data_IF_674817526420
#
_entry.id   IF_674817526420
#
_cell.length_a   1.000
_cell.length_b   1.000
_cell.length_c   1.000
_cell.angle_alpha   90.00
_cell.angle_beta   90.00
_cell.angle_gamma   90.00
#
_symmetry.space_group_name_H-M   'P 1'
#
loop_
_entity.id
_entity.type
_entity.pdbx_description
1 polymer ?
#
# COMPACT_ATOMS: atom_id res chain seq x y z
N UNK A 1 -21.14 31.86 -22.77
CA UNK A 1 -21.07 30.80 -23.05
C UNK A 1 -20.30 30.23 -22.88
N UNK A 2 -19.80 29.12 -22.04
CA UNK A 2 -19.14 28.21 -21.98
C UNK A 2 -18.60 26.92 -23.25
N UNK A 3 -18.36 26.44 -23.43
CA UNK A 3 -18.40 25.69 -24.86
C UNK A 3 -18.47 24.12 -24.41
N UNK A 4 -19.55 23.25 -25.11
CA UNK A 4 -19.81 22.27 -24.40
C UNK A 4 -18.79 21.07 -24.82
N UNK A 5 -18.50 20.26 -23.36
CA UNK A 5 -17.66 19.21 -23.55
C UNK A 5 -18.60 17.74 -24.49
N UNK A 6 -18.34 17.46 -25.56
CA UNK A 6 -18.39 16.12 -26.35
C UNK A 6 -17.26 14.87 -25.47
N UNK A 7 -18.28 14.30 -24.94
CA UNK A 7 -17.57 12.69 -24.19
C UNK A 7 -18.26 11.84 -25.56
N UNK A 8 -17.13 11.22 -26.01
CA UNK A 8 -17.71 9.76 -26.92
C UNK A 8 -16.82 8.90 -26.29
N UNK A 9 -17.51 7.19 -26.14
CA UNK A 9 -16.99 5.92 -26.08
C UNK A 9 -16.71 5.34 -26.97
N UNK A 10 -15.92 5.30 -27.32
CA UNK A 10 -15.24 4.41 -28.57
C UNK A 10 -14.71 2.74 -28.35
N UNK A 11 -15.77 1.96 -28.37
CA UNK A 11 -15.63 0.72 -28.18
C UNK A 11 -14.65 0.08 -29.11
N UNK A 12 -13.39 -0.71 -29.06
CA UNK A 12 -12.63 -1.00 -29.84
C UNK A 12 -12.30 -2.66 -29.74
N UNK A 13 -12.71 -3.43 -30.75
CA UNK A 13 -12.48 -4.98 -30.41
C UNK A 13 -11.23 -5.97 -29.56
N UNK A 14 -11.20 -5.87 -28.49
CA UNK A 14 -10.68 -7.11 -28.06
C UNK A 14 -8.83 -7.30 -28.70
N UNK A 15 -8.18 -7.05 -28.42
CA UNK A 15 -6.17 -7.41 -28.49
C UNK A 15 -6.40 -8.00 -27.22
N UNK A 16 -5.56 -9.31 -27.83
CA UNK A 16 -5.18 -10.86 -27.17
C UNK A 16 -3.56 -10.24 -26.72
N UNK A 17 -3.58 -10.18 -25.38
CA UNK A 17 -2.01 -10.19 -24.51
C UNK A 17 -2.39 -11.81 -23.93
N UNK A 18 -1.04 -12.69 -23.90
CA UNK A 18 -1.02 -13.75 -23.27
C UNK A 18 -2.28 -14.82 -22.72
N UNK A 19 -1.48 -15.43 -22.84
CA UNK A 19 -2.28 -16.89 -22.44
C UNK A 19 -3.11 -16.60 -20.76
N UNK A 20 -4.04 -16.05 -20.71
CA UNK A 20 -5.43 -17.23 -19.86
C UNK A 20 -6.05 -15.68 -19.14
N UNK A 21 -6.19 -14.44 -19.36
CA UNK A 21 -6.87 -13.41 -19.33
C UNK A 21 -7.83 -12.36 -19.70
N UNK A 22 -8.53 -12.74 -20.41
CA UNK A 22 -9.70 -11.93 -21.49
C UNK A 22 -10.03 -10.63 -20.86
N UNK A 23 -9.15 -10.18 -20.68
CA UNK A 23 -9.44 -8.41 -20.28
C UNK A 23 -9.91 -7.02 -21.06
N UNK A 24 -11.36 -6.35 -20.91
CA UNK A 24 -11.85 -6.03 -21.96
C UNK A 24 -11.28 -4.34 -21.71
N UNK A 25 -10.74 -3.43 -22.30
CA UNK A 25 -10.18 -2.25 -22.63
C UNK A 25 -11.32 -1.56 -22.48
N UNK A 26 -11.69 -0.32 -21.99
CA UNK A 26 -12.20 0.47 -22.16
C UNK A 26 -11.57 1.85 -22.67
N UNK A 27 -11.47 2.39 -24.24
CA UNK A 27 -11.07 3.87 -23.98
C UNK A 27 -11.74 4.75 -24.16
N UNK A 28 -11.15 5.87 -23.49
CA UNK A 28 -12.35 7.05 -23.66
C UNK A 28 -11.96 7.84 -23.80
N UNK A 29 -11.91 8.83 -24.78
CA UNK A 29 -11.03 10.07 -25.16
C UNK A 29 -11.94 11.51 -25.18
N UNK A 30 -11.14 12.30 -24.08
CA UNK A 30 -11.90 13.60 -23.13
C UNK A 30 -10.83 14.33 -24.15
N UNK A 31 -11.67 15.58 -24.63
CA UNK A 31 -10.94 16.99 -25.62
C UNK A 31 -11.23 17.68 -24.88
N UNK A 32 -10.39 18.21 -23.79
CA UNK A 32 -10.40 19.76 -23.21
C UNK A 32 -9.91 20.82 -24.23
N UNK A 33 -10.64 22.09 -24.93
CA UNK A 33 -9.80 23.01 -25.79
C UNK A 33 -9.14 22.25 -26.49
N UNK A 34 -7.87 22.33 -26.92
CA UNK A 34 -6.83 21.34 -27.62
C UNK A 34 -5.67 19.82 -27.14
N UNK A 35 -6.04 19.43 -25.97
CA UNK A 35 -5.63 18.41 -25.11
C UNK A 35 -6.78 17.09 -25.75
N UNK A 36 -5.90 16.41 -25.89
CA UNK A 36 -6.28 14.68 -25.79
C UNK A 36 -6.32 14.21 -24.82
N UNK A 37 -6.95 13.58 -24.23
CA UNK A 37 -6.56 12.58 -22.82
C UNK A 37 -6.88 11.41 -22.92
N UNK A 38 -6.19 10.50 -23.69
CA UNK A 38 -6.75 8.83 -23.37
C UNK A 38 -6.44 8.16 -22.04
N UNK A 39 -7.70 8.05 -21.91
CA UNK A 39 -8.18 7.39 -20.32
C UNK A 39 -7.99 5.59 -21.12
N UNK A 40 -7.04 4.83 -20.41
CA UNK A 40 -7.23 3.49 -20.24
C UNK A 40 -7.55 3.38 -18.87
N UNK A 41 -9.38 2.26 -19.29
CA UNK A 41 -10.13 1.69 -17.94
C UNK A 41 -9.70 0.03 -18.43
N UNK A 42 -8.88 -0.52 -17.46
CA UNK A 42 -8.95 -1.93 -16.97
C UNK A 42 -10.62 -2.33 -16.10
N UNK A 43 -11.12 -3.15 -16.87
CA UNK A 43 -12.38 -3.69 -16.60
C UNK A 43 -12.32 -4.24 -15.39
N UNK A 44 -11.65 -4.06 -13.86
CA UNK A 44 -11.93 -3.57 -12.70
C UNK A 44 -12.36 -2.27 -12.11
N UNK A 45 -13.52 -2.19 -12.26
CA UNK A 45 -13.98 -0.65 -11.65
C UNK A 45 -13.23 -0.05 -11.13
N UNK A 46 -13.11 1.38 -11.06
CA UNK A 46 -12.15 2.02 -10.51
C UNK A 46 -12.42 2.13 -8.86
N UNK A 47 -11.82 1.22 -8.26
CA UNK A 47 -12.05 1.01 -6.71
C UNK A 47 -11.13 2.47 -6.27
N UNK A 48 -11.59 3.10 -5.58
CA UNK A 48 -11.37 4.60 -4.81
C UNK A 48 -11.39 3.97 -3.32
N UNK A 49 -9.82 3.44 -3.56
CA UNK A 49 -9.55 3.27 -1.80
C UNK A 49 -9.04 3.66 -1.23
N UNK A 50 -9.35 4.30 0.01
CA UNK A 50 -8.51 5.09 0.80
C UNK A 50 -7.23 4.62 1.30
N UNK A 51 -6.03 4.69 1.32
CA UNK A 51 -4.99 4.73 1.88
C UNK A 51 -5.47 4.13 3.25
N UNK A 52 -6.10 4.80 4.36
CA UNK A 52 -6.93 4.41 5.32
C UNK A 52 -7.26 2.86 5.37
N UNK A 53 -7.94 2.87 4.68
CA UNK A 53 -8.84 1.62 4.32
C UNK A 53 -7.70 0.19 3.82
N UNK A 54 -6.64 0.46 3.06
CA UNK A 54 -5.06 -0.30 2.46
C UNK A 54 -4.65 -0.79 3.99
N UNK A 55 -4.31 0.23 4.63
CA UNK A 55 -3.41 0.41 6.05
C UNK A 55 -4.52 -0.49 7.13
N UNK A 56 -5.61 -0.52 7.34
CA UNK A 56 -6.32 -1.51 7.93
C UNK A 56 -6.41 -3.03 7.57
N UNK A 57 -6.67 -3.07 6.39
CA UNK A 57 -6.96 -4.43 5.80
C UNK A 57 -5.65 -5.03 6.04
N UNK A 58 -4.43 -4.36 5.94
CA UNK A 58 -2.94 -5.12 5.72
C UNK A 58 -2.57 -5.27 7.28
N UNK A 59 -2.78 -3.93 8.14
CA UNK A 59 -2.96 -4.39 9.52
C UNK A 59 -3.62 -5.65 9.92
N UNK A 60 -5.04 -5.75 9.54
CA UNK A 60 -5.18 -7.45 9.84
C UNK A 60 -4.94 -8.75 9.49
N UNK A 61 -4.19 -8.54 8.15
CA UNK A 61 -3.80 -9.38 7.69
C UNK A 61 -2.54 -9.70 8.62
N UNK A 62 -1.84 -9.05 9.00
CA UNK A 62 -0.76 -9.66 9.85
C UNK A 62 -0.43 -9.77 11.06
N UNK A 63 -2.62 -9.48 11.67
CA UNK A 63 -2.68 -10.13 12.93
C UNK A 63 -3.01 -11.20 12.85
N UNK A 64 -3.48 -11.88 12.15
CA UNK A 64 -3.79 -13.21 11.63
C UNK A 64 -2.97 -14.08 11.43
N UNK A 65 -1.47 -13.38 10.67
CA UNK A 65 -0.48 -14.20 10.48
C UNK A 65 0.44 -14.20 12.05
N UNK A 66 0.40 -13.06 13.17
CA UNK A 66 1.45 -13.22 14.03
C UNK A 66 0.52 -13.20 15.19
N UNK A 67 -1.01 -13.36 15.00
CA UNK A 67 -2.01 -13.74 16.13
C UNK A 67 -1.76 -12.78 17.66
N UNK A 68 -1.16 -13.47 18.63
CA UNK A 68 -1.33 -12.83 20.11
C UNK A 68 -0.03 -12.59 20.45
N UNK A 69 0.88 -12.06 19.38
CA UNK A 69 2.74 -12.57 19.43
C UNK A 69 2.96 -11.32 18.88
N UNK A 70 1.76 -10.65 17.99
CA UNK A 70 1.72 -9.23 17.78
C UNK A 70 1.59 -8.06 18.48
N UNK A 71 2.08 -7.28 19.12
CA UNK A 71 2.48 -6.25 19.84
C UNK A 71 2.00 -4.85 19.17
N UNK A 72 2.30 -4.18 18.34
CA UNK A 72 2.30 -3.52 17.85
C UNK A 72 2.02 -3.29 16.30
N UNK A 73 1.67 -2.32 15.30
CA UNK A 73 2.11 -2.54 13.89
C UNK A 73 2.32 -0.62 14.04
N UNK A 74 3.07 -0.19 13.27
CA UNK A 74 3.21 1.52 13.26
C UNK A 74 3.34 1.56 12.18
N UNK A 75 2.73 2.64 11.33
CA UNK A 75 2.86 3.58 10.62
C UNK A 75 3.67 4.36 10.96
N UNK A 76 5.02 4.47 10.18
CA UNK A 76 5.95 5.74 10.58
C UNK A 76 6.63 6.36 8.96
N UNK A 77 7.52 7.52 9.08
CA UNK A 77 7.94 7.85 7.85
C UNK A 77 7.26 9.04 7.25
N UNK A 78 7.38 9.18 5.83
CA UNK A 78 6.33 10.23 5.35
C UNK A 78 5.00 10.39 5.69
N UNK A 79 4.03 9.02 5.29
CA UNK A 79 2.80 8.89 5.31
C UNK A 79 2.59 9.29 6.94
N UNK A 80 3.10 8.84 8.05
CA UNK A 80 3.02 9.24 9.60
C UNK A 80 3.07 10.59 9.67
N UNK A 81 4.02 10.87 8.81
CA UNK A 81 4.10 12.78 9.23
C UNK A 81 3.24 13.53 8.14
N UNK A 82 2.59 13.15 7.13
CA UNK A 82 1.44 13.75 6.56
C UNK A 82 1.99 14.51 5.47
N UNK A 83 3.47 14.47 4.99
CA UNK A 83 4.64 14.75 4.01
C UNK A 83 4.74 13.99 2.83
N UNK A 84 4.25 13.29 2.89
CA UNK A 84 4.28 11.91 1.76
C UNK A 84 3.98 12.43 -0.14
N UNK A 85 4.68 12.17 -0.84
CA UNK A 85 4.19 12.60 -2.20
C UNK A 85 4.02 11.32 -2.83
N UNK A 86 3.72 11.63 -4.38
CA UNK A 86 3.01 10.32 -4.90
C UNK A 86 3.57 8.94 -5.37
N UNK A 87 4.66 9.43 -4.84
CA UNK A 87 6.10 8.05 -5.38
C UNK A 87 6.32 7.70 -4.07
N UNK A 88 6.10 7.71 -2.70
CA UNK A 88 6.81 7.60 -1.61
C UNK A 88 6.16 6.51 -1.18
N UNK A 89 7.06 5.58 -0.23
CA UNK A 89 6.64 4.46 0.54
C UNK A 89 5.90 4.72 1.75
N UNK A 90 4.80 3.47 1.41
CA UNK A 90 4.30 3.67 2.88
C UNK A 90 5.29 2.49 4.04
N UNK A 91 5.91 2.74 4.98
CA UNK A 91 6.82 2.54 5.78
C UNK A 91 6.40 1.95 7.33
N UNK A 92 6.23 0.85 7.93
CA UNK A 92 5.47 0.05 8.55
C UNK A 92 6.65 -0.66 9.56
N UNK A 93 6.46 -0.38 10.84
CA UNK A 93 7.09 -1.32 12.04
C UNK A 93 6.43 -1.98 12.03
N UNK A 94 6.60 -3.59 12.92
CA UNK A 94 5.55 -4.35 13.13
C UNK A 94 6.35 -4.72 14.43
N UNK A 95 6.25 -4.64 15.59
CA UNK A 95 6.39 -4.82 16.91
C UNK A 95 6.13 -6.60 17.23
N UNK A 96 6.52 -7.89 17.52
CA UNK A 96 6.20 -8.60 17.79
C UNK A 96 7.15 -9.24 19.52
N UNK A 97 6.32 -10.43 20.19
CA UNK A 97 7.27 -11.01 21.02
C UNK A 97 8.17 -12.07 20.64
N UNK A 98 7.89 -12.40 19.29
CA UNK A 98 8.50 -13.47 18.47
C UNK A 98 10.17 -13.05 18.96
N UNK A 99 10.98 -14.32 18.50
CA UNK A 99 12.87 -14.66 19.14
C UNK A 99 12.87 -14.03 17.00
N UNK A 100 13.87 -13.31 17.23
CA UNK A 100 14.57 -12.98 16.01
C UNK A 100 14.41 -14.15 14.53
N UNK A 101 14.91 -15.57 15.08
CA UNK A 101 14.95 -16.77 14.75
C UNK A 101 13.19 -16.88 14.52
N UNK A 102 11.96 -16.87 15.27
CA UNK A 102 11.12 -16.83 14.68
C UNK A 102 10.40 -15.89 13.88
N UNK A 103 11.04 -14.18 13.82
CA UNK A 103 10.48 -13.41 12.99
C UNK A 103 11.14 -14.29 11.16
N UNK A 104 12.48 -14.41 11.25
CA UNK A 104 12.97 -14.73 9.96
C UNK A 104 12.14 -15.75 9.56
N UNK A 105 11.32 -16.88 10.26
CA UNK A 105 10.77 -17.76 9.82
C UNK A 105 9.13 -17.19 9.34
N UNK A 106 8.95 -15.62 9.75
CA UNK A 106 7.27 -15.54 9.47
C UNK A 106 7.26 -14.22 8.77
N UNK A 107 8.81 -13.72 8.31
CA UNK A 107 9.34 -12.76 7.36
C UNK A 107 8.79 -12.87 6.16
N UNK A 108 8.38 -14.09 5.84
CA UNK A 108 7.98 -14.36 4.05
C UNK A 108 6.67 -14.27 4.18
N UNK A 109 6.17 -14.79 5.22
CA UNK A 109 4.42 -14.25 5.08
C UNK A 109 4.28 -12.87 5.14
N UNK A 110 4.54 -12.39 5.90
CA UNK A 110 4.27 -10.42 5.83
C UNK A 110 4.84 -9.81 4.93
N UNK A 111 5.95 -10.31 3.72
CA UNK A 111 6.57 -9.71 3.03
C UNK A 111 5.70 -10.19 1.33
N UNK A 112 4.84 -11.48 1.68
CA UNK A 112 4.09 -11.71 0.41
C UNK A 112 3.14 -11.14 0.31
N UNK A 113 2.00 -10.84 1.74
CA UNK A 113 1.02 -9.64 2.17
C UNK A 113 1.63 -7.90 1.63
N UNK A 114 2.87 -7.70 2.00
CA UNK A 114 2.82 -6.25 1.37
C UNK A 114 2.90 -6.45 -0.02
N UNK A 115 3.33 -7.52 -0.67
CA UNK A 115 3.90 -7.87 -2.52
C UNK A 115 2.48 -7.66 -2.87
N UNK A 116 1.46 -8.24 -2.51
CA UNK A 116 0.34 -8.65 -2.81
C UNK A 116 -0.48 -7.08 -2.99
N UNK A 117 -0.22 -6.32 -1.92
CA UNK A 117 -0.99 -5.56 -1.50
C UNK A 117 -0.50 -4.23 -2.65
N UNK A 118 0.80 -4.01 -3.02
CA UNK A 118 1.87 -3.88 -3.90
C UNK A 118 1.21 -3.79 -5.10
N UNK A 119 1.04 -5.16 -5.60
CA UNK A 119 0.19 -5.48 -6.82
C UNK A 119 -1.08 -5.06 -7.38
N UNK A 120 -2.18 -5.19 -6.22
CA UNK A 120 -3.61 -4.74 -6.24
C UNK A 120 -3.59 -3.46 -6.14
N UNK A 121 -3.31 -2.22 -5.08
CA UNK A 121 -3.43 -1.11 -5.39
C UNK A 121 -2.26 0.04 -5.51
N UNK A 122 -1.13 -0.59 -5.65
CA UNK A 122 0.33 0.32 -6.92
C UNK A 122 0.55 1.29 -5.79
N UNK A 123 0.92 0.66 -4.30
CA UNK A 123 1.53 1.06 -3.09
C UNK A 123 2.41 0.35 -2.52
N UNK A 124 3.49 0.53 -2.70
CA UNK A 124 4.96 0.30 -2.00
C UNK A 124 4.71 -0.19 -0.77
N UNK A 125 4.38 -0.97 -0.16
CA UNK A 125 4.81 -1.39 1.68
C UNK A 125 6.23 -1.12 2.19
N UNK A 126 6.43 -0.79 2.66
CA UNK A 126 7.54 -1.45 3.21
C UNK A 126 7.70 -1.82 4.52
N UNK A 127 7.95 -2.95 5.28
CA UNK A 127 7.59 -3.77 6.12
C UNK A 127 9.12 -3.88 6.56
N UNK A 128 9.16 -3.90 8.61
CA UNK A 128 10.09 -4.52 9.55
C UNK A 128 9.57 -4.61 10.37
N UNK A 129 10.55 -6.11 10.54
CA UNK A 129 9.50 -6.95 11.66
C UNK A 129 10.80 -6.61 12.95
N UNK A 130 10.28 -6.30 14.02
CA UNK A 130 11.03 -6.66 15.16
C UNK A 130 10.51 -6.83 16.26
N UNK A 131 11.33 -7.81 17.01
CA UNK A 131 11.05 -8.10 18.85
C UNK A 131 10.77 -6.94 19.34
N UNK A 132 9.82 -6.73 20.22
CA UNK A 132 9.47 -5.41 21.25
C UNK A 132 10.59 -4.82 21.89
N UNK A 133 10.95 -5.99 22.83
CA UNK A 133 12.26 -5.67 23.42
C UNK A 133 13.36 -5.21 22.83
N UNK A 134 13.72 -5.62 21.27
CA UNK A 134 14.73 -5.38 20.92
C UNK A 134 14.74 -3.84 20.61
N UNK A 135 13.32 -3.40 19.95
CA UNK A 135 13.10 -1.89 19.69
C UNK A 135 13.10 -1.30 20.82
N UNK A 136 12.44 -1.50 21.93
CA UNK A 136 12.27 -0.65 23.24
C UNK A 136 14.28 -0.56 23.82
N UNK A 137 15.13 -1.37 24.09
CA UNK A 137 16.59 -1.75 23.95
C UNK A 137 17.41 -0.50 23.65
N UNK A 138 16.83 -0.25 21.93
CA UNK A 138 17.53 0.89 21.24
C UNK A 138 16.77 2.38 21.04
N UNK A 139 15.76 2.79 21.88
CA UNK A 139 15.79 3.70 21.92
C UNK A 139 16.66 4.62 22.96
N UNK A 140 16.48 6.33 22.33
CA UNK A 140 17.90 7.12 23.13
C UNK A 140 19.07 6.42 22.54
N UNK A 141 19.61 5.64 22.27
CA UNK A 141 20.73 4.96 21.30
C UNK A 141 20.75 5.08 19.72
N UNK A 142 19.66 4.65 19.05
CA UNK A 142 19.90 4.76 17.60
C UNK A 142 18.48 5.50 16.87
N UNK A 143 18.74 6.70 16.57
CA UNK A 143 18.00 7.79 16.30
C UNK A 143 16.33 7.34 15.47
N UNK A 144 17.20 6.28 14.58
CA UNK A 144 15.35 5.49 13.71
C UNK A 144 14.74 5.41 14.55
N UNK A 145 14.89 4.49 15.82
CA UNK A 145 13.54 4.19 16.98
C UNK A 145 13.14 4.96 17.21
N UNK A 146 13.52 5.89 17.62
CA UNK A 146 13.55 7.40 18.08
C UNK A 146 12.38 8.02 17.62
N UNK A 147 12.41 8.03 16.36
CA UNK A 147 12.08 8.68 15.37
C UNK A 147 10.81 7.80 14.82
N UNK A 148 10.62 6.18 14.80
CA UNK A 148 9.39 5.81 14.74
C UNK A 148 8.64 5.54 15.97
N UNK A 149 9.49 5.66 17.39
CA UNK A 149 8.48 5.97 18.38
C UNK A 149 8.03 7.33 18.94
N UNK A 150 8.38 8.11 18.15
CA UNK A 150 8.02 10.05 18.06
C UNK A 150 7.22 10.33 16.76
N UNK A 151 6.86 9.80 16.12
CA UNK A 151 6.49 10.44 14.63
C UNK A 151 5.68 9.05 14.25
N UNK A 152 5.68 8.08 14.60
CA UNK A 152 4.80 6.77 14.22
C UNK A 152 3.78 6.75 14.80
N UNK A 153 2.20 6.50 14.26
CA UNK A 153 1.15 6.18 14.48
C UNK A 153 1.05 5.00 14.40
N UNK A 154 0.04 4.13 15.27
CA UNK A 154 -0.37 3.32 16.07
C UNK A 154 -1.47 2.90 15.15
N UNK A 155 -1.85 1.45 14.48
CA UNK A 155 -2.49 1.03 13.33
C UNK A 155 -3.22 0.00 14.15
N UNK A 156 -2.53 -0.89 15.17
CA UNK A 156 -3.03 -2.03 15.81
C UNK A 156 -1.92 -2.55 17.47
N UNK A 157 -2.42 -2.86 17.97
CA UNK A 157 -1.58 -2.71 19.26
C UNK A 157 -2.50 -2.76 20.74
#
# INVERSE_FOLDING_TARGET
>A
MRPASTFWIIQLSNSRVGKSDRHLFLFGLFKMHRTVILLIYSGKGVKMVNTHDILLNFSKQVKDILGDKLTKIILYGSYARGDYRDNSDIDIMILTTLTDEEIAKTEKAVFNIAFDFQMEYDADINVIVKNEEHFNYWLGALPFYDNVQREGIVLNG
#
